data_IF_053008927674
#
_entry.id   IF_053008927674
#
_cell.length_a   1.000
_cell.length_b   1.000
_cell.length_c   1.000
_cell.angle_alpha   90.00
_cell.angle_beta   90.00
_cell.angle_gamma   90.00
#
_symmetry.space_group_name_H-M   'P 1'
#
loop_
_entity.id
_entity.type
_entity.pdbx_description
1 polymer ?
#
# COMPACT_ATOMS: atom_id res chain seq x y z
N UNK A 1 9.60 10.61 -12.28
CA UNK A 1 9.29 10.18 -13.52
C UNK A 1 8.27 10.30 -13.93
N UNK A 2 7.98 9.92 -15.15
CA UNK A 2 5.88 10.34 -15.60
C UNK A 2 5.67 8.99 -15.31
N UNK A 3 4.78 9.11 -14.99
CA UNK A 3 3.43 7.55 -14.46
C UNK A 3 2.64 7.89 -16.01
N UNK A 4 2.38 6.95 -16.46
CA UNK A 4 1.40 7.13 -17.88
C UNK A 4 -0.18 6.36 -17.11
N UNK A 5 0.48 5.22 -16.68
CA UNK A 5 -0.28 3.85 -16.02
C UNK A 5 -0.41 4.18 -14.60
N UNK A 6 -1.09 3.79 -13.70
CA UNK A 6 -0.72 2.45 -12.37
C UNK A 6 -0.03 1.44 -12.46
N UNK A 7 0.02 0.97 -13.40
CA UNK A 7 0.30 -0.58 -13.53
C UNK A 7 1.72 -0.04 -13.67
N UNK A 8 1.98 1.01 -14.24
CA UNK A 8 4.08 0.91 -15.10
C UNK A 8 4.42 1.24 -13.57
N UNK A 9 3.64 1.31 -12.29
CA UNK A 9 4.49 1.82 -11.15
C UNK A 9 5.50 0.95 -10.28
N UNK A 10 5.74 -0.76 -10.61
CA UNK A 10 5.98 -1.57 -9.97
C UNK A 10 7.60 -1.38 -10.24
N UNK A 11 8.54 -1.44 -9.36
CA UNK A 11 9.73 -1.41 -9.54
C UNK A 11 10.33 -3.02 -9.03
N UNK A 12 10.42 -3.53 -10.04
CA UNK A 12 11.32 -4.64 -9.90
C UNK A 12 12.82 -4.86 -9.61
N UNK A 13 13.33 -5.57 -8.79
CA UNK A 13 14.73 -5.59 -8.35
C UNK A 13 15.28 -6.62 -7.91
N UNK A 14 16.37 -7.28 -7.99
CA UNK A 14 16.85 -8.69 -7.56
C UNK A 14 17.01 -8.70 -6.69
N UNK A 15 16.61 -10.24 -6.22
CA UNK A 15 16.82 -11.07 -5.45
C UNK A 15 17.72 -12.04 -5.25
N UNK A 16 18.67 -12.35 -4.49
CA UNK A 16 20.20 -13.87 -4.69
C UNK A 16 19.71 -14.58 -3.26
N UNK A 17 20.06 -15.77 -3.77
CA UNK A 17 19.56 -16.69 -2.64
C UNK A 17 20.47 -17.49 -2.54
N UNK A 18 20.98 -18.00 -1.18
CA UNK A 18 21.91 -19.00 -0.67
C UNK A 18 21.55 -19.85 0.43
N UNK A 19 22.73 -20.71 0.78
CA UNK A 19 22.12 -21.37 1.96
C UNK A 19 22.20 -20.28 3.38
N UNK A 20 22.18 -18.98 3.40
CA UNK A 20 22.55 -17.91 4.37
C UNK A 20 20.64 -17.55 4.53
N UNK A 21 20.06 -17.73 3.41
CA UNK A 21 18.64 -16.53 2.69
C UNK A 21 18.97 -16.23 1.89
N UNK A 22 18.13 -14.90 1.58
CA UNK A 22 18.05 -13.88 0.85
C UNK A 22 18.35 -12.81 1.22
N UNK A 23 19.13 -11.76 -0.01
CA UNK A 23 19.90 -10.71 -0.12
C UNK A 23 18.69 -9.68 -1.53
N UNK A 24 18.16 -8.42 -0.75
CA UNK A 24 17.79 -8.20 -2.22
C UNK A 24 18.61 -6.92 -1.92
N UNK A 25 18.95 -6.72 -3.16
CA UNK A 25 19.71 -5.24 -3.86
C UNK A 25 18.60 -4.32 -4.48
N UNK A 26 17.98 -3.13 -4.15
CA UNK A 26 17.75 -1.72 -4.13
C UNK A 26 18.24 -0.88 -4.92
N UNK A 27 18.32 -0.72 -6.20
CA UNK A 27 18.92 0.53 -6.96
C UNK A 27 18.42 1.99 -5.87
N UNK A 28 19.26 2.74 -5.80
CA UNK A 28 18.54 3.95 -4.63
C UNK A 28 18.47 5.11 -5.89
N UNK A 29 18.61 4.68 -7.00
CA UNK A 29 18.72 5.65 -8.42
C UNK A 29 16.74 6.03 -8.84
N UNK A 30 16.22 5.04 -7.98
CA UNK A 30 14.75 4.61 -8.29
C UNK A 30 14.38 5.37 -7.10
N UNK A 31 14.66 5.93 -5.81
CA UNK A 31 14.71 6.87 -5.25
C UNK A 31 15.13 8.16 -5.05
N UNK A 32 14.97 8.87 -6.39
CA UNK A 32 15.74 10.32 -6.42
C UNK A 32 14.64 11.05 -6.10
N UNK A 33 13.97 11.20 -4.36
CA UNK A 33 13.12 11.94 -4.15
C UNK A 33 13.68 11.75 -2.44
N UNK A 34 13.82 13.20 -1.88
CA UNK A 34 13.65 13.21 -0.09
C UNK A 34 12.56 13.28 0.23
N UNK A 35 12.87 11.73 0.80
CA UNK A 35 11.65 11.03 1.36
C UNK A 35 11.56 11.63 3.15
N UNK A 36 10.62 11.80 3.26
CA UNK A 36 10.32 12.70 4.90
C UNK A 36 10.25 11.50 6.22
N UNK A 37 9.77 10.87 5.72
CA UNK A 37 9.08 9.23 6.83
C UNK A 37 9.39 8.11 6.30
N UNK A 38 9.88 7.08 6.95
CA UNK A 38 10.25 6.15 6.71
C UNK A 38 9.15 4.99 7.65
N UNK A 39 8.28 4.34 7.10
CA UNK A 39 6.80 3.54 8.02
C UNK A 39 7.19 2.18 8.37
N UNK A 40 7.04 1.47 8.99
CA UNK A 40 7.07 -0.24 9.53
C UNK A 40 5.75 -0.63 9.87
N UNK A 41 4.78 -1.90 9.12
CA UNK A 41 3.80 -2.01 9.39
C UNK A 41 4.14 -3.22 10.04
N UNK A 42 3.51 -3.84 11.28
CA UNK A 42 3.66 -5.29 11.30
C UNK A 42 2.26 -5.88 11.50
N UNK A 43 1.75 -6.64 11.23
CA UNK A 43 0.41 -7.07 10.99
C UNK A 43 0.48 -8.93 11.27
N UNK A 44 0.12 -8.59 12.42
CA UNK A 44 0.08 -10.61 12.82
C UNK A 44 -0.75 -11.30 12.43
N UNK A 45 -2.25 -10.95 11.62
CA UNK A 45 -3.01 -11.61 11.06
C UNK A 45 -3.52 -11.31 9.21
N UNK A 46 -3.70 -12.57 9.02
CA UNK A 46 -4.36 -12.61 7.66
C UNK A 46 -5.34 -12.02 7.53
N UNK A 47 -5.68 -11.11 6.74
CA UNK A 47 -6.74 -10.42 6.03
C UNK A 47 -6.78 -9.40 7.29
N UNK A 48 -5.55 -8.75 7.47
CA UNK A 48 -5.34 -7.58 8.44
C UNK A 48 -5.63 -6.23 7.08
N UNK A 49 -6.20 -5.46 7.10
CA UNK A 49 -6.52 -3.85 6.04
C UNK A 49 -6.57 -2.40 6.75
N UNK A 50 -5.73 -1.80 5.84
CA UNK A 50 -4.74 -0.86 6.69
C UNK A 50 -5.56 0.12 5.24
N UNK A 51 -5.99 1.52 6.03
CA UNK A 51 -6.64 2.36 4.44
C UNK A 51 -8.46 2.08 4.62
N UNK A 52 -8.56 3.29 3.24
CA UNK A 52 -8.17 3.81 2.31
C UNK A 52 -7.54 5.13 2.66
N UNK A 53 -6.43 5.67 2.71
CA UNK A 53 -5.65 6.62 3.13
C UNK A 53 -5.36 7.14 2.32
N UNK A 54 -5.59 9.05 2.37
CA UNK A 54 -4.70 10.12 2.00
C UNK A 54 -4.61 11.13 2.05
N UNK A 55 -4.01 11.96 1.96
CA UNK A 55 -3.79 13.45 2.68
C UNK A 55 -3.90 14.59 1.73
N UNK A 56 -4.48 15.87 1.94
CA UNK A 56 -4.54 16.91 1.30
C UNK A 56 -3.86 18.02 1.27
N UNK A 57 -2.91 18.30 2.45
CA UNK A 57 -2.00 19.14 2.60
C UNK A 57 -1.22 19.15 3.70
N UNK A 58 0.26 18.77 3.03
CA UNK A 58 0.48 18.77 1.97
C UNK A 58 -0.29 17.28 1.35
N UNK A 59 -0.27 16.76 0.13
CA UNK A 59 -0.61 15.52 -0.89
C UNK A 59 0.61 14.76 -0.59
N UNK A 60 0.59 13.57 -0.24
CA UNK A 60 1.31 12.64 -0.12
C UNK A 60 1.75 11.44 -1.06
N UNK A 61 2.86 11.29 -1.70
CA UNK A 61 3.42 10.25 -2.05
C UNK A 61 3.97 9.23 -1.56
N UNK A 62 4.16 8.09 -1.83
CA UNK A 62 4.20 6.80 -1.05
C UNK A 62 5.10 5.72 -2.18
N UNK A 63 5.93 4.96 -1.59
CA UNK A 63 6.49 3.79 -2.22
C UNK A 63 6.46 2.43 -1.37
N UNK A 64 5.86 1.56 -0.99
CA UNK A 64 5.46 0.70 -0.62
C UNK A 64 6.58 -0.56 -0.64
N UNK A 65 6.91 -1.28 0.31
CA UNK A 65 7.62 -2.85 -0.09
C UNK A 65 6.97 -3.76 0.45
N UNK A 66 6.57 -5.05 0.56
CA UNK A 66 6.63 -6.01 1.18
C UNK A 66 7.84 -6.66 1.63
N UNK A 67 8.31 -6.59 2.82
CA UNK A 67 9.40 -7.70 3.08
C UNK A 67 9.54 -8.72 3.36
N UNK A 68 7.81 -9.45 3.99
CA UNK A 68 7.83 -10.91 4.58
C UNK A 68 6.10 -10.85 4.15
N UNK A 69 6.17 -11.79 3.53
CA UNK A 69 4.32 -12.07 3.23
C UNK A 69 3.86 -11.74 1.64
N UNK A 70 2.70 -11.27 1.41
CA UNK A 70 1.98 -10.95 0.82
C UNK A 70 1.04 -10.07 0.85
N UNK A 71 0.38 -8.84 0.14
CA UNK A 71 -0.51 -7.99 0.28
C UNK A 71 -1.70 -8.10 -0.90
N UNK A 72 -2.80 -7.81 -0.97
CA UNK A 72 -3.46 -6.93 -2.09
C UNK A 72 -3.59 -5.36 -1.75
N UNK A 73 -2.88 -4.75 -2.42
CA UNK A 73 -2.63 -3.34 -2.78
C UNK A 73 -3.98 -2.57 -3.09
N UNK A 74 -4.33 -1.68 -2.78
CA UNK A 74 -5.31 -0.91 -3.46
C UNK A 74 -5.68 0.67 -3.57
N UNK A 75 -5.78 1.25 -4.89
CA UNK A 75 -5.56 2.18 -5.04
C UNK A 75 -6.89 3.06 -5.48
N UNK A 76 -7.60 4.35 -4.70
CA UNK A 76 -8.52 4.48 -5.62
C UNK A 76 -8.50 6.38 -6.06
N UNK A 77 -8.56 6.17 -7.26
CA UNK A 77 -8.37 7.71 -7.69
C UNK A 77 -8.83 8.26 -7.25
N UNK A 78 -8.92 10.18 -6.89
CA UNK A 78 -9.15 11.04 -6.00
C UNK A 78 -10.17 11.65 -7.21
N UNK A 79 -9.57 11.85 -8.40
CA UNK A 79 -10.89 12.48 -9.25
C UNK A 79 -11.30 11.73 -10.21
N UNK A 80 -11.18 10.47 -10.38
CA UNK A 80 -12.62 9.17 -11.36
C UNK A 80 -12.79 8.14 -10.54
N UNK A 81 -12.32 8.77 -9.19
CA UNK A 81 -13.04 7.25 -8.64
C UNK A 81 -12.68 5.53 -9.17
N UNK A 82 -11.56 5.94 -9.98
CA UNK A 82 -11.09 4.58 -10.52
C UNK A 82 -10.84 3.72 -9.42
N UNK A 83 -10.65 2.43 -9.23
CA UNK A 83 -9.92 1.49 -8.53
C UNK A 83 -9.01 0.24 -9.29
N UNK A 84 -7.99 0.72 -8.55
CA UNK A 84 -6.75 -0.49 -9.10
C UNK A 84 -5.99 -1.29 -7.80
N UNK A 85 -6.15 -2.85 -8.35
CA UNK A 85 -5.45 -3.66 -7.31
C UNK A 85 -4.04 -4.59 -8.32
N UNK A 86 -3.72 -4.87 -6.96
CA UNK A 86 -2.04 -4.83 -7.28
C UNK A 86 -1.66 -6.13 -5.90
N UNK A 87 -1.05 -7.22 -6.61
CA UNK A 87 -0.51 -8.22 -5.51
C UNK A 87 0.67 -8.17 -5.30
N UNK A 88 1.16 -7.69 -4.16
CA UNK A 88 2.93 -7.76 -4.02
C UNK A 88 3.00 -8.86 -3.06
N UNK A 89 4.44 -9.22 -3.60
CA UNK A 89 5.55 -9.88 -2.70
C UNK A 89 6.64 -9.11 -2.17
N UNK A 90 7.60 -9.87 -1.89
CA UNK A 90 8.98 -9.43 -1.54
C UNK A 90 9.39 -8.80 -2.91
N UNK A 91 9.02 -9.29 -3.93
CA UNK A 91 10.45 -9.27 -5.29
C UNK A 91 9.92 -8.08 -5.56
N UNK A 92 9.10 -6.98 -4.85
CA UNK A 92 8.71 -5.79 -6.25
C UNK A 92 8.42 -4.65 -4.99
N UNK A 93 8.32 -3.43 -5.38
CA UNK A 93 8.05 -2.07 -4.76
C UNK A 93 7.22 -1.23 -5.66
N UNK A 94 5.98 -1.02 -5.10
CA UNK A 94 4.92 0.02 -6.14
C UNK A 94 4.99 1.11 -5.40
N UNK A 95 5.35 2.23 -6.84
CA UNK A 95 4.89 3.54 -6.47
C UNK A 95 3.56 4.21 -6.61
N UNK A 96 3.29 5.07 -5.51
CA UNK A 96 1.66 5.72 -5.16
C UNK A 96 2.01 7.03 -5.74
N UNK A 97 1.26 7.31 -6.26
CA UNK A 97 1.07 9.00 -6.68
C UNK A 97 0.41 9.61 -5.60
N UNK A 98 0.59 11.31 -5.04
CA UNK A 98 -0.38 11.40 -4.21
C UNK A 98 -1.68 11.78 -4.86
N UNK A 99 -2.19 11.54 -5.77
CA UNK A 99 -3.41 11.46 -6.69
C UNK A 99 -4.76 10.60 -5.91
N UNK A 100 -4.03 9.37 -5.18
CA UNK A 100 -4.93 8.24 -5.12
C UNK A 100 -4.88 7.94 -3.48
N UNK A 101 -6.11 7.72 -3.07
CA UNK A 101 -6.43 7.22 -1.95
C UNK A 101 -5.92 5.91 -1.74
N UNK A 102 -5.36 5.13 -0.73
CA UNK A 102 -4.41 3.81 -0.50
C UNK A 102 -4.41 2.86 0.63
N UNK A 103 -4.69 2.08 0.28
CA UNK A 103 -4.62 0.77 1.23
C UNK A 103 -4.73 -0.58 1.30
N UNK A 104 -4.11 -1.54 2.05
CA UNK A 104 -3.69 -2.77 1.59
C UNK A 104 -4.36 -3.78 2.76
N UNK A 105 -4.74 -4.57 1.78
CA UNK A 105 -5.15 -6.10 2.43
C UNK A 105 -3.90 -7.00 2.68
N UNK A 106 -4.03 -7.70 3.98
CA UNK A 106 -2.72 -9.02 4.13
C UNK A 106 -3.31 -10.19 3.50
N UNK A 107 -2.31 -11.06 2.89
CA UNK A 107 -3.24 -12.10 2.03
C UNK A 107 -1.98 -13.41 2.99
N UNK A 108 -1.31 -12.65 4.10
CA UNK A 108 -0.72 -14.00 4.88
C UNK A 108 -0.32 -14.06 6.27
N UNK A 109 -0.58 -14.45 7.13
CA UNK A 109 0.14 -13.78 8.44
C UNK A 109 1.30 -13.83 8.91
N UNK A 110 1.97 -12.52 9.23
CA UNK A 110 2.72 -12.27 9.95
C UNK A 110 3.55 -11.74 9.04
N UNK A 111 2.36 -10.42 8.10
CA UNK A 111 2.88 -9.81 7.17
C UNK A 111 3.89 -8.38 7.30
N UNK A 112 5.02 -8.51 7.15
CA UNK A 112 5.61 -6.63 7.21
C UNK A 112 5.63 -6.19 6.17
N UNK A 113 4.93 -4.77 6.39
CA UNK A 113 5.41 -3.83 5.47
C UNK A 113 6.52 -2.68 5.39
N UNK A 114 6.81 -2.20 4.70
CA UNK A 114 7.33 -0.93 4.95
C UNK A 114 6.73 0.31 3.52
N UNK A 115 7.35 1.54 4.25
CA UNK A 115 6.63 2.18 3.23
C UNK A 115 7.74 3.45 3.25
N UNK A 116 7.96 4.37 2.00
CA UNK A 116 8.61 5.78 2.36
C UNK A 116 7.20 6.77 2.12
N UNK A 117 7.31 7.33 2.89
CA UNK A 117 6.58 8.85 2.36
C UNK A 117 7.37 10.30 2.07
N UNK A 118 6.89 10.72 0.91
CA UNK A 118 7.05 12.74 0.33
C UNK A 118 5.94 12.89 0.70
N UNK A 119 5.66 14.03 1.64
CA UNK A 119 4.76 15.19 2.15
C UNK A 119 4.59 14.91 3.51
N UNK A 120 5.19 16.45 4.24
CA UNK A 120 5.47 15.87 5.76
C UNK A 120 3.61 15.34 6.14
N UNK A 121 3.89 14.72 7.51
CA UNK A 121 2.69 14.32 8.38
C UNK A 121 1.55 15.22 8.42
N UNK A 122 0.25 15.64 7.95
CA UNK A 122 -0.49 16.83 8.40
C UNK A 122 -1.70 16.11 8.75
N UNK A 123 -1.92 15.66 10.37
CA UNK A 123 -3.18 15.30 10.60
C UNK A 123 -4.71 16.13 10.53
N UNK A 124 -4.19 17.24 10.37
CA UNK A 124 -6.11 17.76 10.02
C UNK A 124 -6.23 17.85 8.50
N UNK A 125 -5.23 17.29 7.60
CA UNK A 125 -5.38 16.98 6.36
C UNK A 125 -5.61 15.52 5.83
N UNK A 126 -5.48 15.16 6.70
CA UNK A 126 -5.38 13.12 6.31
C UNK A 126 -6.45 12.60 6.25
N UNK A 127 -7.31 12.43 5.28
CA UNK A 127 -8.82 11.50 5.21
C UNK A 127 -8.40 10.44 5.28
N UNK A 128 -9.47 9.16 5.77
CA UNK A 128 -9.83 8.14 5.21
C UNK A 128 -11.16 7.75 4.22
N UNK A 129 -11.25 6.87 3.59
CA UNK A 129 -12.62 6.42 2.59
C UNK A 129 -12.69 5.46 3.21
N UNK A 130 -13.88 5.16 3.67
CA UNK A 130 -14.66 3.75 4.05
C UNK A 130 -14.57 2.48 2.98
N UNK A 131 -14.16 1.85 3.28
CA UNK A 131 -13.47 0.34 1.99
C UNK A 131 -14.96 -0.15 1.41
N UNK A 132 -15.77 -0.19 2.55
CA UNK A 132 -17.09 -1.04 1.92
C UNK A 132 -18.32 -0.08 1.65
N UNK A 133 -17.85 1.52 1.49
CA UNK A 133 -18.75 2.04 0.55
C UNK A 133 -18.46 2.30 -0.61
N UNK A 134 -17.14 2.01 -1.14
CA UNK A 134 -17.15 1.80 -2.54
C UNK A 134 -16.98 0.65 -3.16
N UNK A 135 -18.29 0.38 -4.49
CA UNK A 135 -18.60 -0.90 -3.70
C UNK A 135 -17.76 -2.16 -5.13
N UNK A 136 -16.74 -1.82 -5.76
CA UNK A 136 -15.72 -1.53 -6.05
C UNK A 136 -14.68 -2.52 -5.03
N UNK A 137 -14.08 -1.74 -4.81
CA UNK A 137 -13.31 -2.26 -3.56
C UNK A 137 -13.69 -3.37 -2.48
N UNK A 138 -14.88 -2.98 -2.10
CA UNK A 138 -16.06 -4.15 -1.70
C UNK A 138 -15.56 -5.45 -2.27
N UNK A 139 -16.14 -5.66 -3.78
CA UNK A 139 -16.17 -6.31 -4.23
C UNK A 139 -14.57 -7.22 -4.57
N UNK A 140 -13.49 -6.29 -4.89
CA UNK A 140 -12.16 -6.77 -4.70
C UNK A 140 -11.84 -7.99 -3.39
N UNK A 141 -12.19 -6.94 -2.76
CA UNK A 141 -11.76 -7.47 -1.11
C UNK A 141 -12.76 -8.69 -0.95
N UNK A 142 -13.72 -8.75 -0.92
CA UNK A 142 -15.04 -9.97 -0.84
C UNK A 142 -14.55 -11.01 -1.43
N UNK A 143 -13.67 -10.77 -2.52
CA UNK A 143 -13.57 -12.14 -3.94
C UNK A 143 -12.10 -12.76 -2.68
N UNK A 144 -11.03 -11.95 -1.97
CA UNK A 144 -9.62 -12.81 -1.05
C UNK A 144 -10.55 -13.34 -0.02
N UNK A 145 -11.10 -12.82 1.04
CA UNK A 145 -11.20 -12.78 2.06
C UNK A 145 -12.70 -14.27 2.13
N UNK A 146 -13.49 -13.62 1.16
CA UNK A 146 -14.72 -15.02 0.94
C UNK A 146 -15.64 -15.38 2.48
N UNK A 147 -15.06 -15.97 2.91
CA UNK A 147 -16.47 -16.35 4.54
C UNK A 147 -15.51 -15.45 5.00
N UNK A 148 -14.38 -15.54 5.70
CA UNK A 148 -13.48 -14.60 6.64
C UNK A 148 -13.53 -13.77 6.90
N UNK A 149 -13.66 -13.39 8.41
CA UNK A 149 -13.56 -11.97 9.11
C UNK A 149 -12.18 -10.84 9.01
N UNK A 150 -12.45 -9.76 8.29
CA UNK A 150 -11.65 -8.55 8.05
C UNK A 150 -11.26 -8.02 9.34
N UNK A 151 -9.39 -7.99 9.30
CA UNK A 151 -8.79 -7.30 10.88
C UNK A 151 -8.91 -5.78 10.25
N UNK A 152 -9.75 -4.92 11.29
CA UNK A 152 -9.01 -3.78 10.89
C UNK A 152 -9.89 -2.95 12.34
N UNK A 153 -8.89 -1.77 12.56
CA UNK A 153 -9.38 -0.76 12.84
C UNK A 153 -10.40 0.13 13.79
N UNK A 154 -10.60 0.72 14.18
CA UNK A 154 -12.42 1.24 14.50
C UNK A 154 -11.88 2.65 13.81
N UNK A 155 -11.18 3.50 13.30
CA UNK A 155 -10.19 4.45 12.32
C UNK A 155 -11.12 3.92 11.39
N UNK A 156 -10.35 2.84 10.81
CA UNK A 156 -10.58 2.67 9.36
C UNK A 156 -12.06 2.02 8.93
N UNK A 157 -12.67 1.57 9.87
CA UNK A 157 -13.69 1.32 9.95
C UNK A 157 -14.87 2.07 9.56
N UNK A 158 -15.08 3.40 10.43
CA UNK A 158 -16.13 4.00 11.11
C UNK A 158 -15.22 5.98 9.91
N UNK A 159 -14.42 5.77 8.74
CA UNK A 159 -13.72 6.70 8.50
C UNK A 159 -13.10 8.19 9.29
N UNK A 160 -12.80 9.06 8.33
CA UNK A 160 -12.41 10.20 9.19
C UNK A 160 -12.91 11.54 8.38
#
# INVERSE_FOLDING_TARGET
MKIDHPYDNAIHHPTFEDSRGSFTAIDSKFLDIDWEQFNIGTNDNKYTFRGLHYQTNPPQTKCIKVIQGNILDIWVDLKTEEVFEFELDNNEMLFIPNNYAHGYLTLEENTIVTYLVKGEYNPDSEHSMIWNDIPEVKKIIDKYIGNNEIVISEKDRVGK
#
